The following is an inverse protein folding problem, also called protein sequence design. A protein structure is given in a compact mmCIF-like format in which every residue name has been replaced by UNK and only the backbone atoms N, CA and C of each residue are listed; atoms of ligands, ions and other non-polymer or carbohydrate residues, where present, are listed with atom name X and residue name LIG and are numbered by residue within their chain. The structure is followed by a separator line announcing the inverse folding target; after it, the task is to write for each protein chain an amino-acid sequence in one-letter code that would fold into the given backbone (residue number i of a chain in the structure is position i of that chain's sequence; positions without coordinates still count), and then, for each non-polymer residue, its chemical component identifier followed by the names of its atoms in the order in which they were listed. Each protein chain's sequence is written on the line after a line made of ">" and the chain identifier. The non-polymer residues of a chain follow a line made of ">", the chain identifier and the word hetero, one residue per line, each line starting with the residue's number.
data_IF_008843861439
#
_entry.id   IF_008843861439
#
_cell.length_a   1.000
_cell.length_b   1.000
_cell.length_c   1.000
_cell.angle_alpha   90.00
_cell.angle_beta   90.00
_cell.angle_gamma   90.00
#
_symmetry.space_group_name_H-M   'P 1'
#
loop_
_entity.id
_entity.type
_entity.pdbx_description
1 polymer ?
#
# COMPACT_ATOMS: atom_id res chain seq x y z
N UNK A 1 -20.73 -26.84 25.03
CA UNK A 1 -19.86 -25.45 25.62
C UNK A 1 -19.76 -26.03 24.17
N UNK A 2 -19.69 -24.87 23.60
CA UNK A 2 -18.36 -24.61 22.48
C UNK A 2 -17.07 -23.90 22.75
N UNK A 3 -16.24 -24.37 22.45
CA UNK A 3 -14.91 -23.77 22.17
C UNK A 3 -14.80 -22.79 21.29
N UNK A 4 -14.57 -21.39 21.79
CA UNK A 4 -14.18 -20.34 20.94
C UNK A 4 -12.67 -20.45 20.03
N UNK A 5 -12.77 -20.71 19.08
CA UNK A 5 -11.20 -20.80 18.24
C UNK A 5 -11.09 -19.63 18.28
N UNK A 6 -10.32 -18.58 18.96
CA UNK A 6 -9.59 -17.28 18.43
C UNK A 6 -8.70 -17.36 17.42
N UNK A 7 -8.34 -17.50 16.44
CA UNK A 7 -7.59 -17.14 15.20
C UNK A 7 -7.10 -16.09 14.63
N UNK A 8 -5.78 -15.36 15.27
CA UNK A 8 -5.29 -14.46 14.88
C UNK A 8 -4.84 -14.78 13.23
N UNK A 9 -5.48 -14.34 12.37
CA UNK A 9 -5.37 -14.56 10.96
C UNK A 9 -3.93 -13.19 10.44
N UNK A 10 -3.00 -13.02 11.37
CA UNK A 10 -2.45 -11.34 11.64
C UNK A 10 -1.10 -12.15 9.94
N UNK A 11 -1.46 -12.08 9.04
CA UNK A 11 -0.61 -12.11 8.55
C UNK A 11 -0.20 -10.96 8.13
N UNK A 12 1.31 -9.99 8.03
CA UNK A 12 1.59 -9.07 8.21
C UNK A 12 2.21 -9.08 6.75
N UNK A 13 0.82 -8.88 5.68
CA UNK A 13 1.08 -8.91 4.30
C UNK A 13 0.50 -7.85 3.50
N UNK A 14 0.30 -7.15 2.80
CA UNK A 14 -0.11 -6.60 1.97
C UNK A 14 -0.98 -6.98 0.23
N UNK A 15 -2.53 -6.74 0.38
CA UNK A 15 -3.13 -7.06 -0.71
C UNK A 15 -3.11 -6.19 -2.14
N UNK A 16 -3.08 -6.41 -3.25
CA UNK A 16 -2.96 -6.07 -4.64
C UNK A 16 -4.45 -7.06 -5.17
N UNK A 17 -5.35 -6.07 -5.83
CA UNK A 17 -6.97 -6.44 -6.23
C UNK A 17 -6.83 -5.94 -7.42
N UNK A 18 -7.28 -7.00 -8.55
CA UNK A 18 -8.54 -6.19 -9.47
C UNK A 18 -9.36 -7.09 -9.37
N UNK A 19 -10.32 -6.96 -10.72
CA UNK A 19 -11.67 -7.13 -11.01
C UNK A 19 -11.45 -8.90 -11.58
N UNK A 20 -10.10 -9.27 -11.73
CA UNK A 20 -9.75 -10.50 -12.36
C UNK A 20 -8.80 -11.47 -11.16
N UNK A 21 -8.45 -11.22 -9.88
CA UNK A 21 -6.99 -11.19 -9.70
C UNK A 21 -7.22 -10.76 -8.01
N UNK A 22 -6.81 -11.80 -7.20
CA UNK A 22 -5.60 -11.12 -5.72
C UNK A 22 -4.39 -11.72 -5.82
N UNK A 23 -3.72 -10.78 -5.04
CA UNK A 23 -2.24 -11.12 -5.05
C UNK A 23 -1.73 -10.76 -3.27
N UNK A 24 -1.07 -11.35 -2.99
CA UNK A 24 -0.76 -11.29 -1.16
C UNK A 24 0.77 -11.13 -1.87
N UNK A 25 1.72 -9.95 -1.07
CA UNK A 25 3.01 -9.93 -0.86
C UNK A 25 3.33 -9.02 0.63
N UNK A 26 4.82 -9.24 0.61
CA UNK A 26 5.28 -8.85 1.95
C UNK A 26 5.64 -7.71 2.03
N UNK A 27 6.03 -7.24 0.60
CA UNK A 27 6.36 -5.84 0.63
C UNK A 27 5.93 -5.32 -1.29
N UNK A 28 5.63 -4.28 -1.76
CA UNK A 28 5.03 -3.79 -2.40
C UNK A 28 5.65 -2.22 -2.80
N UNK A 29 6.82 -2.30 -4.33
CA UNK A 29 6.83 -1.14 -4.91
C UNK A 29 5.83 -0.68 -5.92
N UNK A 30 5.47 0.25 -5.85
CA UNK A 30 4.63 1.36 -7.51
C UNK A 30 5.81 1.86 -7.61
N UNK A 31 6.33 2.04 -8.74
CA UNK A 31 6.75 2.51 -9.49
C UNK A 31 6.27 3.29 -10.68
N UNK A 32 5.50 4.52 -10.58
CA UNK A 32 4.38 5.23 -11.78
C UNK A 32 2.97 5.34 -10.87
N UNK A 33 2.71 6.39 -11.54
CA UNK A 33 1.37 7.50 -11.10
C UNK A 33 0.76 6.57 -9.83
N UNK A 34 -0.08 6.93 -9.09
CA UNK A 34 -0.63 6.41 -8.14
C UNK A 34 -1.82 7.60 -7.24
N UNK A 35 -3.01 7.49 -7.09
CA UNK A 35 -3.99 8.28 -6.38
C UNK A 35 -4.18 7.04 -5.23
N UNK A 36 -4.95 8.12 -4.47
CA UNK A 36 -5.85 7.63 -3.33
C UNK A 36 -7.47 7.22 -3.49
N UNK A 37 -8.06 6.19 -3.06
CA UNK A 37 -9.53 6.51 -3.30
C UNK A 37 -10.13 6.12 -1.75
N UNK A 38 -11.25 6.95 -1.55
CA UNK A 38 -11.95 6.54 0.04
C UNK A 38 -13.14 6.29 -0.32
N UNK A 39 -13.69 5.45 0.25
CA UNK A 39 -15.30 5.27 0.12
C UNK A 39 -15.99 5.26 1.53
N UNK A 40 -15.89 6.32 1.56
CA UNK A 40 -16.54 7.13 3.19
C UNK A 40 -18.13 6.84 3.01
N UNK A 41 -19.06 6.35 2.02
CA UNK A 41 -20.18 5.93 2.55
C UNK A 41 -20.74 4.38 3.11
N UNK A 42 -19.27 3.17 2.97
CA UNK A 42 -19.83 2.29 3.45
C UNK A 42 -19.83 2.32 5.12
N UNK A 43 -21.07 1.65 4.94
CA UNK A 43 -21.82 1.53 6.36
C UNK A 43 -21.01 1.04 7.95
N UNK A 44 -19.82 0.13 7.02
CA UNK A 44 -19.33 -0.79 7.97
C UNK A 44 -17.92 -0.43 7.67
N UNK A 45 -16.48 -0.01 8.17
CA UNK A 45 -15.26 0.21 7.94
C UNK A 45 -14.69 0.98 6.54
N UNK A 46 -14.77 2.33 6.77
CA UNK A 46 -14.46 3.22 5.82
C UNK A 46 -13.37 2.41 5.31
N UNK A 47 -13.08 2.35 4.13
CA UNK A 47 -12.08 2.00 3.86
C UNK A 47 -11.08 2.70 2.59
N UNK A 48 -9.59 2.93 3.00
CA UNK A 48 -8.65 3.75 1.84
C UNK A 48 -8.12 2.80 1.02
N UNK A 49 -7.85 3.12 -0.70
CA UNK A 49 -7.27 2.33 -0.94
C UNK A 49 -6.06 3.35 -2.20
N UNK A 50 -4.80 2.91 -2.36
CA UNK A 50 -4.30 3.23 -3.29
C UNK A 50 -4.53 2.45 -4.62
N UNK A 51 -4.41 3.75 -6.11
CA UNK A 51 -4.65 3.02 -7.29
C UNK A 51 -3.75 3.54 -8.00
N UNK A 52 -3.39 2.50 -8.94
CA UNK A 52 -2.59 2.76 -10.02
C UNK A 52 -3.44 2.34 -11.56
N UNK A 53 -3.20 3.04 -12.48
CA UNK A 53 -3.62 2.75 -13.67
C UNK A 53 -3.22 1.48 -14.77
N UNK A 54 -1.91 1.56 -14.30
CA UNK A 54 -1.32 0.82 -15.20
C UNK A 54 -0.82 -0.44 -14.07
N UNK A 55 -0.82 -2.06 -14.33
CA UNK A 55 0.01 -2.78 -13.19
C UNK A 55 1.16 -2.77 -13.67
N UNK A 56 1.88 -2.83 -14.88
CA UNK A 56 3.11 -2.98 -14.90
C UNK A 56 4.18 -2.20 -14.29
N UNK A 57 3.57 -1.21 -13.88
CA UNK A 57 4.50 -0.43 -12.06
C UNK A 57 4.40 -0.90 -10.83
N UNK A 58 3.52 -2.28 -10.71
CA UNK A 58 3.63 -3.09 -9.45
C UNK A 58 4.78 -4.15 -9.22
N UNK A 59 5.30 -3.94 -8.31
CA UNK A 59 6.65 -4.31 -8.21
C UNK A 59 6.62 -5.33 -7.10
N UNK A 60 6.12 -6.48 -7.07
CA UNK A 60 6.15 -7.13 -5.54
C UNK A 60 7.16 -7.74 -5.13
N UNK A 61 7.52 -7.71 -3.74
CA UNK A 61 8.82 -8.00 -2.81
C UNK A 61 9.89 -7.86 -3.84
N UNK A 62 9.73 -6.50 -4.18
CA UNK A 62 11.11 -5.64 -4.73
C UNK A 62 12.54 -6.07 -3.69
N UNK A 63 13.68 -6.08 -4.89
CA UNK A 63 14.98 -6.33 -4.05
C UNK A 63 15.27 -5.23 -3.72
N UNK A 64 16.06 -5.35 -2.83
CA UNK A 64 17.16 -4.43 -1.89
C UNK A 64 17.80 -3.01 -2.72
N UNK A 65 18.20 -3.86 -3.58
CA UNK A 65 19.31 -3.44 -4.53
C UNK A 65 18.08 -2.35 -5.22
N UNK A 66 16.64 -2.58 -6.05
CA UNK A 66 16.28 -1.42 -6.45
C UNK A 66 15.91 -0.30 -5.43
N UNK A 67 15.36 -1.28 -3.89
CA UNK A 67 14.72 0.39 -3.16
C UNK A 67 15.64 0.96 -2.77
N UNK A 68 17.43 0.82 -2.72
CA UNK A 68 18.61 1.45 -2.39
C UNK A 68 18.64 2.91 -3.72
N UNK A 69 17.61 2.83 -4.64
CA UNK A 69 18.13 3.80 -5.56
C UNK A 69 16.79 5.07 -4.99
N UNK A 70 16.02 4.55 -4.22
CA UNK A 70 15.01 5.34 -3.51
C UNK A 70 15.09 6.35 -2.21
N UNK A 71 14.96 7.39 -2.04
CA UNK A 71 15.08 8.24 -0.55
C UNK A 71 13.72 8.11 -0.22
N UNK A 72 13.03 8.05 0.77
CA UNK A 72 12.04 7.88 1.63
C UNK A 72 12.14 8.95 2.00
N UNK A 73 10.72 9.74 1.85
CA UNK A 73 10.32 11.41 1.95
C UNK A 73 9.36 11.24 3.18
N UNK A 74 8.42 10.97 3.14
CA UNK A 74 7.56 10.94 4.08
C UNK A 74 6.33 9.26 3.74
N UNK A 75 5.64 9.77 5.13
CA UNK A 75 4.59 8.83 5.00
C UNK A 75 3.16 8.93 4.36
N UNK A 76 2.45 7.68 4.03
CA UNK A 76 1.10 7.97 3.78
C UNK A 76 0.44 7.17 4.64
N UNK A 77 -0.34 8.26 5.20
CA UNK A 77 -1.13 7.98 6.38
C UNK A 77 -2.47 7.66 6.08
N UNK A 78 -3.73 6.92 6.64
CA UNK A 78 -4.76 7.04 6.32
C UNK A 78 -5.76 7.26 7.92
N UNK A 79 -6.17 8.86 8.26
CA UNK A 79 -6.66 8.80 9.17
C UNK A 79 -8.46 8.36 9.20
N UNK A 80 -8.57 7.07 10.05
CA UNK A 80 -9.94 6.95 10.05
C UNK A 80 -11.03 7.75 10.59
N UNK A 81 -11.10 9.11 10.89
CA UNK A 81 -11.52 9.76 12.17
C UNK A 81 -12.06 10.54 10.61
N UNK A 82 -11.43 11.52 9.74
CA UNK A 82 -11.87 11.51 8.76
C UNK A 82 -12.36 11.15 7.74
N UNK A 83 -11.56 10.24 7.37
CA UNK A 83 -11.50 9.09 6.27
C UNK A 83 -10.85 9.87 4.86
N UNK A 84 -9.61 9.75 5.62
CA UNK A 84 -8.78 11.19 4.68
C UNK A 84 -7.40 10.19 4.66
N UNK A 85 -6.46 10.44 3.29
CA UNK A 85 -5.27 9.99 3.15
C UNK A 85 -4.67 11.40 3.39
N UNK A 86 -3.75 11.91 4.16
CA UNK A 86 -2.65 13.04 4.25
C UNK A 86 -1.67 12.98 3.02
N UNK A 87 -2.08 12.04 1.98
CA UNK A 87 -1.37 12.54 0.59
C UNK A 87 -2.30 11.69 0.06
N UNK A 88 -2.66 12.30 -1.39
CA UNK A 88 -3.67 11.86 -2.32
C UNK A 88 -3.23 11.25 -3.57
N UNK A 89 -2.15 11.60 -4.20
CA UNK A 89 -1.64 11.47 -5.36
C UNK A 89 0.13 11.29 -4.98
N UNK A 90 0.46 10.35 -5.96
CA UNK A 90 2.34 10.43 -5.90
C UNK A 90 2.57 9.45 -7.02
N UNK A 91 3.81 9.44 -7.15
CA UNK A 91 4.50 8.33 -8.39
C UNK A 91 5.70 7.26 -8.15
N UNK A 92 6.36 7.57 -6.59
CA UNK A 92 6.96 6.16 -5.91
C UNK A 92 6.29 5.95 -4.49
N UNK A 93 5.83 4.73 -4.52
CA UNK A 93 5.53 4.55 -3.26
C UNK A 93 5.72 2.99 -2.86
N UNK A 94 6.02 3.10 -1.90
CA UNK A 94 6.57 1.57 -1.12
C UNK A 94 5.39 1.23 0.40
N UNK A 95 4.73 0.03 0.16
CA UNK A 95 4.45 -1.00 1.00
C UNK A 95 5.43 -1.67 1.39
N UNK A 96 6.50 -0.97 3.18
CA UNK A 96 7.34 -1.84 3.37
C UNK A 96 6.97 -3.25 4.35
N UNK A 97 7.25 -3.87 4.63
CA UNK A 97 6.95 -5.15 5.05
C UNK A 97 6.76 -5.03 6.80
N UNK A 98 7.42 -4.10 6.97
CA UNK A 98 6.57 -3.08 8.82
C UNK A 98 5.07 -2.67 9.13
N UNK A 99 4.98 -2.82 7.67
CA UNK A 99 2.92 -2.28 7.56
C UNK A 99 3.13 -1.21 7.52
N UNK A 100 4.14 0.11 7.10
CA UNK A 100 4.14 1.48 6.89
C UNK A 100 4.16 1.65 5.71
N UNK A 101 3.48 2.75 4.85
CA UNK A 101 3.19 3.06 3.46
C UNK A 101 4.40 4.18 2.97
N UNK A 102 5.69 4.10 2.43
CA UNK A 102 6.60 5.39 2.38
C UNK A 102 7.11 5.93 0.90
N UNK A 103 6.36 6.96 0.73
CA UNK A 103 6.11 7.77 -0.35
C UNK A 103 8.00 7.74 -0.71
N UNK A 104 8.15 8.18 -1.97
CA UNK A 104 9.64 7.88 -2.00
C UNK A 104 10.05 8.60 -3.70
N UNK A 105 11.17 9.20 -3.69
CA UNK A 105 11.89 9.97 -4.48
C UNK A 105 13.11 9.22 -5.53
N UNK A 106 13.12 9.28 -6.90
CA UNK A 106 14.04 8.46 -7.11
C UNK A 106 15.57 9.05 -6.67
N UNK A 107 16.93 8.75 -6.15
CA UNK A 107 17.75 9.16 -6.25
C UNK A 107 18.46 9.71 -7.37
N UNK A 108 18.01 10.87 -8.61
CA UNK A 108 18.80 10.75 -9.45
C UNK A 108 19.93 10.76 -9.68
N UNK A 109 20.71 9.70 -10.71
CA UNK A 109 22.11 9.65 -11.11
C UNK A 109 22.79 10.83 -11.12
N UNK A 110 23.69 11.39 -10.25
CA UNK A 110 24.12 12.32 -10.25
C UNK A 110 25.43 12.22 -11.26
#
# INVERSE_FOLDING_TARGET
>A
MKCKIYRCNCRKVWSIQNRKRKITAKSILLNGNWTTEVKPDRRLDPKGFVITNDTQDITTNPPMELLKQFKKVSKLIYNKNTVEFNIKLGEFLWFAEDGSCYLLNKMDEM
#
